data_IF_088752322949
#
_entry.id   IF_088752322949
#
_cell.length_a   1.000
_cell.length_b   1.000
_cell.length_c   1.000
_cell.angle_alpha   90.00
_cell.angle_beta   90.00
_cell.angle_gamma   90.00
#
_symmetry.space_group_name_H-M   'P 1'
#
loop_
_entity.id
_entity.type
_entity.pdbx_description
1 polymer ?
#
# COMPACT_ATOMS: atom_id res chain seq x y z
N UNK A 1 -13.09 21.13 25.88
CA UNK A 1 -14.94 21.33 27.06
C UNK A 1 -15.72 20.05 26.91
N UNK A 2 -16.03 19.38 28.22
CA UNK A 2 -16.87 17.80 28.05
C UNK A 2 -18.35 18.82 28.52
N UNK A 3 -19.34 17.52 27.58
CA UNK A 3 -20.42 18.55 28.27
C UNK A 3 -21.18 16.89 28.56
N UNK A 4 -22.57 17.18 29.80
CA UNK A 4 -22.97 15.69 30.79
C UNK A 4 -23.89 15.44 29.32
N UNK A 5 -23.70 14.10 29.62
CA UNK A 5 -24.48 13.24 28.60
C UNK A 5 -26.04 13.02 29.06
N UNK A 6 -26.36 13.00 30.21
CA UNK A 6 -28.00 13.03 30.70
C UNK A 6 -28.36 15.02 30.47
N UNK A 7 -28.16 16.02 30.97
CA UNK A 7 -28.32 17.21 31.18
C UNK A 7 -28.35 18.12 29.85
N UNK A 8 -26.63 18.06 29.55
CA UNK A 8 -25.79 18.77 28.52
C UNK A 8 -25.33 20.37 29.27
N UNK A 9 -25.45 20.25 30.24
CA UNK A 9 -24.22 21.15 31.01
C UNK A 9 -22.97 21.27 31.04
N UNK A 10 -22.21 22.27 30.91
CA UNK A 10 -20.94 21.83 30.23
C UNK A 10 -20.18 21.66 31.61
N UNK A 11 -19.13 20.80 31.59
CA UNK A 11 -18.31 20.41 32.66
C UNK A 11 -16.88 20.52 31.99
N UNK A 12 -16.21 20.85 33.41
CA UNK A 12 -14.66 20.96 33.58
C UNK A 12 -13.93 19.55 33.15
N UNK A 13 -12.63 19.69 32.77
CA UNK A 13 -12.10 18.95 32.32
C UNK A 13 -11.93 17.73 33.21
N UNK A 14 -11.43 18.35 34.44
CA UNK A 14 -11.39 17.26 36.00
C UNK A 14 -12.72 16.26 36.60
N UNK A 15 -14.25 17.10 36.11
CA UNK A 15 -15.15 17.03 36.71
C UNK A 15 -15.38 15.07 36.66
N UNK A 16 -15.12 14.25 37.92
CA UNK A 16 -16.05 13.18 38.18
C UNK A 16 -17.33 13.01 38.50
N UNK A 17 -18.15 13.89 38.35
CA UNK A 17 -19.61 13.94 38.71
C UNK A 17 -20.05 15.42 37.95
N UNK A 18 -21.42 15.61 37.56
CA UNK A 18 -21.46 16.43 37.17
C UNK A 18 -22.66 17.77 38.28
N UNK A 19 -22.11 18.50 38.13
CA UNK A 19 -22.57 19.30 39.28
C UNK A 19 -24.28 20.23 39.13
N UNK A 20 -24.91 19.39 37.86
CA UNK A 20 -25.97 20.29 37.84
C UNK A 20 -26.98 18.93 37.63
N UNK A 21 -26.62 17.85 37.72
CA UNK A 21 -27.54 16.74 38.24
C UNK A 21 -26.67 15.27 38.27
N UNK A 22 -25.87 15.27 39.19
CA UNK A 22 -24.88 14.41 40.22
C UNK A 22 -24.38 13.22 39.67
N UNK A 23 -24.44 13.16 38.26
CA UNK A 23 -24.49 11.55 37.29
C UNK A 23 -22.57 12.27 37.03
N UNK A 24 -22.55 10.29 37.65
CA UNK A 24 -20.66 10.49 37.13
C UNK A 24 -20.36 10.13 35.26
N UNK A 25 -19.32 11.20 35.41
CA UNK A 25 -18.90 11.61 34.19
C UNK A 25 -17.89 10.39 33.41
N UNK A 26 -18.18 9.14 32.69
CA UNK A 26 -17.75 8.25 32.34
C UNK A 26 -17.00 9.16 31.03
N UNK A 27 -15.36 9.35 31.56
CA UNK A 27 -14.66 10.27 30.98
C UNK A 27 -14.09 8.51 29.94
N UNK A 28 -14.49 8.08 28.64
CA UNK A 28 -14.45 7.54 27.62
C UNK A 28 -12.86 8.15 27.15
N UNK A 29 -11.75 7.52 27.61
CA UNK A 29 -10.54 7.81 27.30
C UNK A 29 -10.56 7.41 25.84
N UNK A 30 -10.64 8.14 24.56
CA UNK A 30 -10.61 8.12 23.08
C UNK A 30 -8.92 7.70 22.69
N UNK A 31 -9.17 6.14 22.52
CA UNK A 31 -7.54 5.45 22.25
C UNK A 31 -7.05 6.16 21.41
N UNK A 32 -6.21 7.20 21.52
CA UNK A 32 -5.40 7.91 20.35
C UNK A 32 -4.90 6.61 19.41
N UNK A 33 -4.90 7.49 17.91
CA UNK A 33 -4.65 6.61 16.86
C UNK A 33 -3.41 6.02 17.09
N UNK A 34 -2.57 6.63 17.63
CA UNK A 34 -0.96 5.66 18.13
C UNK A 34 -1.06 4.57 19.27
N UNK A 35 -2.06 4.56 20.18
CA UNK A 35 -2.38 3.78 21.46
C UNK A 35 -3.23 2.12 20.24
N UNK A 36 -3.50 2.80 19.46
CA UNK A 36 -4.31 1.34 18.81
C UNK A 36 -3.20 0.70 18.19
N UNK A 37 -2.17 1.86 17.25
CA UNK A 37 -1.30 1.13 16.28
C UNK A 37 -0.02 0.24 17.56
N UNK A 38 0.19 0.76 18.23
CA UNK A 38 0.69 0.31 19.65
C UNK A 38 0.20 -0.92 19.86
N UNK A 39 -1.00 -1.10 20.69
CA UNK A 39 -1.87 -2.29 20.70
C UNK A 39 -1.84 -3.77 19.58
N UNK A 40 -1.61 -2.87 18.16
CA UNK A 40 -1.37 -3.72 17.19
C UNK A 40 -0.58 -4.24 17.14
N UNK A 41 0.40 -3.38 16.90
CA UNK A 41 2.04 -4.04 16.94
C UNK A 41 2.49 -4.51 18.39
N UNK A 42 1.76 -4.92 19.71
CA UNK A 42 1.74 -5.37 20.60
C UNK A 42 1.53 -7.01 20.84
N UNK A 43 -0.12 -6.59 19.78
CA UNK A 43 -0.68 -8.12 19.56
C UNK A 43 0.56 -9.25 18.35
N UNK A 44 1.27 -8.44 17.51
CA UNK A 44 2.69 -9.06 16.49
C UNK A 44 3.21 -9.78 17.69
N UNK A 45 3.80 -9.44 18.66
CA UNK A 45 5.05 -9.36 19.33
C UNK A 45 4.26 -10.24 20.55
N UNK A 46 3.28 -10.53 20.79
CA UNK A 46 2.66 -11.70 21.80
C UNK A 46 2.24 -12.85 20.69
N UNK A 47 2.33 -12.97 19.21
CA UNK A 47 2.52 -14.28 18.81
C UNK A 47 3.17 -15.53 19.47
N UNK A 48 2.31 -16.86 19.62
CA UNK A 48 2.42 -17.95 19.95
C UNK A 48 3.38 -17.96 19.51
N UNK A 49 4.31 -19.34 19.67
CA UNK A 49 5.51 -20.23 19.61
C UNK A 49 5.29 -21.16 18.52
N UNK A 50 4.21 -21.15 18.32
CA UNK A 50 3.72 -21.86 17.30
C UNK A 50 3.86 -21.09 15.73
N UNK A 51 3.10 -19.60 16.38
CA UNK A 51 3.28 -19.20 15.16
C UNK A 51 4.53 -18.27 14.77
N UNK A 52 5.40 -18.39 15.80
CA UNK A 52 7.08 -18.12 15.58
C UNK A 52 7.67 -19.02 14.64
N UNK A 53 7.38 -20.32 15.12
CA UNK A 53 8.03 -21.62 14.06
C UNK A 53 7.78 -21.44 12.65
N UNK A 54 5.99 -21.25 12.75
CA UNK A 54 5.37 -20.86 11.33
C UNK A 54 6.45 -20.09 10.30
N UNK A 55 6.67 -18.55 11.12
CA UNK A 55 6.79 -17.44 10.50
C UNK A 55 8.62 -18.07 10.12
N UNK A 56 9.20 -18.47 11.02
CA UNK A 56 10.49 -18.91 10.62
C UNK A 56 10.67 -19.66 9.08
N UNK A 57 9.76 -20.81 9.33
CA UNK A 57 9.88 -22.10 7.97
C UNK A 57 9.36 -21.50 7.23
N UNK A 58 8.47 -20.28 7.12
CA UNK A 58 8.38 -19.54 5.78
C UNK A 58 8.39 -18.32 5.60
N UNK A 59 9.79 -18.11 6.27
CA UNK A 59 10.68 -16.50 5.71
C UNK A 59 11.39 -16.58 4.59
N UNK A 60 11.70 -17.68 3.88
CA UNK A 60 12.01 -17.31 2.63
C UNK A 60 11.13 -17.98 1.43
N UNK A 61 9.75 -18.08 1.83
CA UNK A 61 8.53 -17.87 0.48
C UNK A 61 8.27 -16.06 0.24
N UNK A 62 8.71 -16.62 -1.19
CA UNK A 62 8.72 -15.18 -2.03
C UNK A 62 7.38 -15.20 -2.98
N UNK A 63 7.21 -13.89 -2.67
CA UNK A 63 5.44 -13.61 -3.53
C UNK A 63 6.50 -13.92 -5.20
N UNK A 64 6.20 -14.79 -6.08
CA UNK A 64 6.38 -15.11 -7.72
C UNK A 64 6.21 -14.12 -8.52
N UNK A 65 5.07 -13.07 -8.39
CA UNK A 65 4.72 -11.83 -8.99
C UNK A 65 5.12 -10.76 -9.19
N UNK A 66 6.07 -10.75 -7.87
CA UNK A 66 7.09 -9.58 -7.77
C UNK A 66 8.33 -9.38 -8.93
N UNK A 67 8.46 -10.46 -9.03
CA UNK A 67 9.89 -10.85 -10.12
C UNK A 67 8.82 -10.29 -11.72
N UNK A 68 8.16 -11.06 -12.34
CA UNK A 68 7.50 -10.49 -13.06
C UNK A 68 6.86 -8.99 -13.44
N UNK A 69 6.85 -8.56 -12.29
CA UNK A 69 6.35 -7.12 -12.17
C UNK A 69 6.99 -6.19 -12.54
N UNK A 70 8.27 -6.69 -11.92
CA UNK A 70 9.50 -6.01 -11.56
C UNK A 70 9.93 -5.95 -12.77
N UNK A 71 9.91 -6.66 -13.82
CA UNK A 71 10.74 -6.84 -14.84
C UNK A 71 9.82 -6.23 -16.19
N UNK A 72 8.95 -6.20 -15.86
CA UNK A 72 7.57 -5.73 -16.47
C UNK A 72 7.85 -4.00 -16.93
N UNK A 73 8.17 -3.48 -15.56
CA UNK A 73 8.29 -2.12 -14.97
C UNK A 73 9.73 -1.22 -15.60
N UNK A 74 10.21 -2.66 -15.67
CA UNK A 74 11.81 -1.81 -16.10
C UNK A 74 11.87 -2.12 -17.60
N UNK A 75 11.19 -2.90 -17.92
CA UNK A 75 11.15 -2.78 -19.75
C UNK A 75 10.27 -2.29 -20.39
N UNK A 76 9.50 -1.41 -19.40
CA UNK A 76 8.28 -0.68 -19.85
C UNK A 76 9.24 0.84 -19.89
N UNK A 77 9.91 1.27 -18.48
CA UNK A 77 11.07 2.04 -18.57
C UNK A 77 11.87 2.52 -19.49
N UNK A 78 12.57 1.45 -19.79
CA UNK A 78 13.48 1.39 -20.69
C UNK A 78 13.10 2.27 -21.73
N UNK A 79 12.17 1.12 -22.43
CA UNK A 79 11.77 1.59 -23.77
C UNK A 79 10.91 3.14 -23.50
N UNK A 80 10.51 3.46 -23.07
CA UNK A 80 10.11 5.06 -22.52
C UNK A 80 11.20 5.80 -22.61
N UNK A 81 12.57 5.70 -21.98
CA UNK A 81 13.42 6.94 -21.88
C UNK A 81 14.49 6.46 -22.81
N UNK A 82 15.29 5.27 -23.20
CA UNK A 82 15.88 5.34 -24.23
C UNK A 82 16.22 5.77 -25.60
N UNK A 83 16.96 6.50 -25.50
CA UNK A 83 17.09 7.51 -26.60
C UNK A 83 17.04 6.67 -27.72
N UNK A 84 15.63 6.25 -28.52
CA UNK A 84 16.25 5.52 -29.76
C UNK A 84 16.80 6.27 -30.97
N UNK A 85 16.88 7.45 -31.23
CA UNK A 85 17.54 8.30 -32.07
C UNK A 85 19.05 7.45 -32.47
N UNK A 86 19.74 6.66 -32.04
CA UNK A 86 20.53 6.07 -31.80
C UNK A 86 20.57 5.46 -33.34
N UNK A 87 18.95 4.40 -33.54
CA UNK A 87 19.04 3.60 -34.36
C UNK A 87 17.84 3.86 -35.40
N UNK A 88 17.36 4.68 -35.27
CA UNK A 88 16.98 5.74 -36.68
C UNK A 88 15.89 6.82 -36.20
N UNK A 89 15.83 7.98 -37.16
CA UNK A 89 14.96 9.13 -36.81
C UNK A 89 13.95 9.50 -35.96
N UNK A 90 12.70 7.92 -36.24
CA UNK A 90 11.83 8.59 -35.61
C UNK A 90 11.43 7.14 -35.31
N UNK A 91 12.23 6.40 -34.37
CA UNK A 91 11.93 4.40 -33.60
C UNK A 91 11.34 5.07 -32.40
N UNK A 92 11.63 5.96 -31.52
CA UNK A 92 11.39 6.18 -30.43
C UNK A 92 9.62 6.56 -30.48
N UNK A 93 9.44 7.56 -31.34
CA UNK A 93 8.25 8.20 -31.28
C UNK A 93 7.22 7.51 -32.44
N UNK A 94 7.81 6.72 -32.80
CA UNK A 94 6.62 5.84 -33.70
C UNK A 94 5.41 5.16 -32.76
N UNK A 95 4.19 4.92 -33.49
CA UNK A 95 3.27 4.75 -32.78
C UNK A 95 3.39 3.10 -32.20
N UNK A 96 3.86 2.11 -32.77
CA UNK A 96 4.72 0.95 -32.58
C UNK A 96 4.93 0.69 -30.74
N UNK A 97 6.21 1.57 -31.25
CA UNK A 97 6.98 1.39 -29.70
C UNK A 97 6.39 2.66 -28.59
N UNK A 98 5.31 3.38 -28.51
CA UNK A 98 4.42 3.55 -27.59
C UNK A 98 3.62 2.94 -27.54
N UNK A 99 2.75 1.86 -28.30
CA UNK A 99 1.79 0.91 -27.96
C UNK A 99 2.29 0.21 -26.72
N UNK A 100 3.56 -0.39 -27.53
CA UNK A 100 4.80 -1.39 -26.52
C UNK A 100 5.09 -0.75 -25.00
N UNK A 101 5.26 0.87 -24.56
CA UNK A 101 5.12 1.33 -23.57
C UNK A 101 3.95 0.71 -22.64
N UNK A 102 3.23 1.38 -23.39
CA UNK A 102 1.66 1.38 -22.49
C UNK A 102 1.27 -0.61 -21.95
N UNK A 103 1.71 -1.38 -23.27
CA UNK A 103 1.56 -3.04 -23.17
C UNK A 103 2.13 -3.22 -21.80
N UNK A 104 3.05 -2.81 -21.95
CA UNK A 104 4.16 -3.59 -20.59
C UNK A 104 3.68 -3.11 -19.56
N UNK A 105 3.23 -1.68 -19.50
CA UNK A 105 2.67 -0.38 -18.45
C UNK A 105 1.96 -1.45 -17.78
N UNK A 106 0.36 -1.97 -18.23
CA UNK A 106 -0.57 -2.71 -18.33
C UNK A 106 -0.04 -3.78 -18.21
N UNK A 107 0.94 -4.81 -18.48
CA UNK A 107 1.13 -5.86 -18.22
C UNK A 107 1.92 -6.32 -16.29
N UNK A 108 2.43 -5.01 -16.02
CA UNK A 108 3.07 -4.69 -14.95
C UNK A 108 1.82 -4.59 -13.80
N UNK A 109 1.02 -3.63 -14.03
CA UNK A 109 -0.25 -3.11 -12.63
C UNK A 109 -1.12 -4.64 -13.18
N UNK A 110 -1.19 -5.30 -14.02
CA UNK A 110 -1.79 -7.04 -13.72
C UNK A 110 -0.94 -7.69 -12.80
N UNK A 111 0.57 -7.52 -13.22
CA UNK A 111 1.16 -8.71 -12.08
C UNK A 111 1.49 -7.78 -10.63
N UNK A 112 1.23 -6.48 -10.43
CA UNK A 112 1.44 -5.85 -9.17
C UNK A 112 -0.19 -6.67 -8.01
N UNK A 113 -1.18 -6.11 -9.30
CA UNK A 113 -2.73 -6.81 -8.56
C UNK A 113 -2.52 -8.56 -8.26
N UNK A 114 -2.12 -9.51 -8.98
CA UNK A 114 -1.67 -10.22 -8.29
C UNK A 114 -0.84 -10.52 -7.40
N UNK A 115 0.12 -10.12 -7.21
CA UNK A 115 1.22 -9.74 -6.35
C UNK A 115 0.45 -9.26 -4.81
N UNK A 116 -0.35 -7.81 -5.08
CA UNK A 116 -1.34 -7.61 -3.56
C UNK A 116 -2.53 -9.04 -3.27
N UNK A 117 -2.82 -9.96 -4.35
CA UNK A 117 -3.30 -10.69 -4.00
C UNK A 117 -3.21 -11.84 -3.25
N UNK A 118 -1.70 -12.31 -3.92
CA UNK A 118 -1.30 -13.39 -3.10
C UNK A 118 -0.38 -12.98 -2.42
N UNK A 119 -0.06 -11.51 -1.62
CA UNK A 119 0.06 -10.94 -0.31
C UNK A 119 -0.71 -11.36 0.77
N UNK A 120 -2.10 -10.77 0.32
CA UNK A 120 -3.57 -10.84 1.21
C UNK A 120 -3.52 -12.96 1.57
N UNK A 121 -3.28 -13.12 0.58
CA UNK A 121 -3.50 -14.62 0.69
C UNK A 121 -2.40 -15.71 1.79
N UNK A 122 -1.38 -15.03 1.28
CA UNK A 122 -0.42 -15.35 2.29
C UNK A 122 -0.22 -14.98 3.46
N UNK A 123 -0.64 -13.39 3.84
CA UNK A 123 -1.49 -13.16 5.25
C UNK A 123 -2.51 -14.08 6.00
N UNK A 124 -3.42 -14.28 5.28
CA UNK A 124 -4.41 -14.92 5.31
C UNK A 124 -4.15 -15.95 6.13
N UNK A 125 -3.11 -17.14 5.39
CA UNK A 125 -2.83 -18.32 5.77
C UNK A 125 -1.54 -18.59 6.73
N UNK A 126 -0.50 -17.58 6.64
CA UNK A 126 0.01 -17.34 7.55
C UNK A 126 0.53 -16.69 8.88
N UNK A 127 -0.52 -15.33 8.83
CA UNK A 127 -0.57 -14.48 9.64
C UNK A 127 0.23 -13.12 9.77
N UNK A 128 1.23 -13.48 8.74
CA UNK A 128 2.57 -12.44 8.75
C UNK A 128 2.69 -11.89 7.32
N UNK A 129 2.89 -10.43 7.13
CA UNK A 129 3.02 -9.85 6.24
C UNK A 129 4.42 -10.48 5.13
N UNK A 130 4.82 -11.14 3.68
CA UNK A 130 5.71 -11.40 3.29
C UNK A 130 6.23 -10.30 2.07
N UNK A 131 6.82 -9.27 2.16
CA UNK A 131 7.65 -8.79 1.17
C UNK A 131 6.45 -7.41 1.15
N UNK A 132 5.84 -6.89 2.18
CA UNK A 132 4.87 -5.45 1.46
C UNK A 132 5.75 -4.54 1.19
N UNK A 133 6.95 -4.00 1.68
CA UNK A 133 7.23 -3.24 1.19
C UNK A 133 8.23 -3.32 -0.14
N UNK A 134 8.23 -4.17 -0.38
CA UNK A 134 8.69 -4.50 -1.98
C UNK A 134 7.29 -4.74 -2.56
N UNK A 135 6.33 -4.67 -2.40
CA UNK A 135 4.82 -4.76 -3.59
C UNK A 135 4.67 -3.26 -3.34
N UNK A 136 4.55 -2.47 -2.32
CA UNK A 136 3.93 -1.45 -2.11
C UNK A 136 5.25 -0.97 -3.09
N UNK A 137 6.65 -0.66 -3.19
CA UNK A 137 7.08 -0.27 -4.17
C UNK A 137 7.40 -0.21 -5.40
N UNK A 138 7.11 -1.87 -5.88
CA UNK A 138 6.44 -1.77 -7.25
C UNK A 138 5.50 -1.54 -7.64
N UNK A 139 4.41 -1.42 -7.15
CA UNK A 139 3.57 -0.70 -7.13
C UNK A 139 3.35 0.30 -7.57
N UNK A 140 3.85 1.68 -6.43
CA UNK A 140 4.28 2.83 -6.78
C UNK A 140 5.18 2.91 -8.02
N UNK A 141 6.10 2.49 -8.44
CA UNK A 141 6.53 2.47 -10.02
C UNK A 141 5.54 1.86 -11.23
N UNK A 142 4.69 0.87 -11.32
CA UNK A 142 4.25 0.34 -12.07
C UNK A 142 3.29 1.64 -12.54
N UNK A 143 2.36 2.10 -11.52
CA UNK A 143 1.62 3.20 -11.19
C UNK A 143 2.32 4.67 -12.21
N UNK A 144 3.80 4.98 -11.99
CA UNK A 144 4.03 5.95 -12.46
C UNK A 144 4.58 5.73 -14.08
N UNK A 145 5.06 3.95 -14.37
CA UNK A 145 5.49 4.25 -15.66
C UNK A 145 4.36 4.22 -16.56
N UNK A 146 3.00 3.75 -15.75
CA UNK A 146 1.41 3.65 -16.87
C UNK A 146 1.00 5.21 -16.80
N UNK A 147 1.16 6.29 -15.82
CA UNK A 147 0.74 7.77 -16.12
C UNK A 147 2.14 8.03 -17.17
N UNK A 148 3.64 7.42 -17.03
CA UNK A 148 4.18 8.36 -18.47
C UNK A 148 3.82 7.46 -19.58
N UNK A 149 3.47 6.05 -19.84
CA UNK A 149 3.25 5.72 -21.03
C UNK A 149 2.07 6.59 -21.15
N UNK A 150 0.78 6.65 -20.85
CA UNK A 150 -0.36 7.58 -21.40
C UNK A 150 0.22 8.96 -21.85
N UNK A 151 0.72 9.55 -20.60
CA UNK A 151 1.12 10.52 -21.02
C UNK A 151 2.12 10.54 -22.72
N UNK A 152 3.18 9.68 -22.51
CA UNK A 152 3.52 9.63 -23.84
C UNK A 152 2.53 9.81 -25.19
N UNK A 153 1.63 9.37 -25.20
CA UNK A 153 0.28 8.48 -25.88
C UNK A 153 -0.28 10.02 -26.41
N UNK A 154 -0.87 10.24 -25.19
CA UNK A 154 -1.60 11.45 -25.83
C UNK A 154 -0.81 12.81 -26.27
N UNK A 155 0.39 13.15 -25.37
CA UNK A 155 1.29 14.38 -25.97
C UNK A 155 2.04 14.44 -27.51
N UNK A 156 1.92 13.42 -28.19
CA UNK A 156 2.14 13.02 -29.63
C UNK A 156 1.17 12.91 -30.31
N UNK A 157 -0.15 12.70 -29.90
CA UNK A 157 -1.26 13.05 -30.51
C UNK A 157 -2.24 14.00 -31.37
N UNK A 158 -1.58 14.89 -30.83
CA UNK A 158 -1.88 16.63 -30.75
C UNK A 158 -0.60 17.05 -31.86
#
# INVERSE_FOLDING_TARGET
>A
MIYCRKCGAELKDSAQFCDSCGVEVIKVKQRSYQEKYDQNKLKDKNLSKKDLERMEKHKDEKNPYIGAALFAVIVAFVLAIFPWSYFGENIGTSLPMRIAVVAFALLADYHCTKAKQTKNLLYSKYGFRIQENTVRVVNALAIFVTIMGLFALFMYGA
#
